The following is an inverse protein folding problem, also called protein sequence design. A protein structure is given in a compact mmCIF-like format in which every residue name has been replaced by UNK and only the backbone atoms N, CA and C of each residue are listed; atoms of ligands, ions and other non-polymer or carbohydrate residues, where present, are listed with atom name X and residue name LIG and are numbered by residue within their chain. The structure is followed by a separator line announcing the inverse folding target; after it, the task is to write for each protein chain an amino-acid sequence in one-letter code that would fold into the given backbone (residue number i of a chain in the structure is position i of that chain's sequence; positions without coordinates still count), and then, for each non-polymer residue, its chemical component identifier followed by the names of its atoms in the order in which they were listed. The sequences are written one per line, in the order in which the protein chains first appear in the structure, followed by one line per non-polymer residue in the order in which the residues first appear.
data_IF_349853710401
#
_entry.id   IF_349853710401
#
_cell.length_a   1.000
_cell.length_b   1.000
_cell.length_c   1.000
_cell.angle_alpha   90.00
_cell.angle_beta   90.00
_cell.angle_gamma   90.00
#
_symmetry.space_group_name_H-M   'P 1'
#
loop_
_entity.id
_entity.type
_entity.pdbx_description
1 polymer ?
#
# COMPACT_ATOMS: atom_id res chain seq x y z
N UNK A 1 7.98 9.74 11.42
CA UNK A 1 7.03 10.53 10.69
C UNK A 1 6.37 10.24 9.12
N UNK A 2 5.87 10.31 8.96
CA UNK A 2 5.03 10.23 7.36
C UNK A 2 6.14 11.37 6.56
N UNK A 3 6.14 11.16 5.01
CA UNK A 3 6.31 12.68 4.25
C UNK A 3 5.38 13.27 3.90
N UNK A 4 5.53 14.59 3.78
CA UNK A 4 5.11 15.40 3.02
C UNK A 4 5.09 15.30 1.13
N UNK A 5 3.83 14.96 0.73
CA UNK A 5 3.75 15.11 -0.76
C UNK A 5 4.40 16.50 -1.29
N UNK A 6 5.84 16.53 -1.37
CA UNK A 6 6.62 17.92 -1.99
C UNK A 6 5.92 17.79 -3.89
N UNK A 7 5.42 19.20 -3.89
CA UNK A 7 5.23 19.03 -5.38
C UNK A 7 6.84 18.99 -6.11
N UNK A 8 7.07 18.36 -7.14
CA UNK A 8 7.94 18.41 -8.03
C UNK A 8 7.85 18.98 -9.16
N UNK A 9 8.62 19.91 -9.76
CA UNK A 9 8.59 21.16 -10.23
C UNK A 9 8.50 20.83 -11.69
N UNK A 10 9.21 19.42 -12.33
CA UNK A 10 9.26 19.24 -13.68
C UNK A 10 7.76 18.49 -13.89
N UNK A 11 7.66 18.84 -15.67
CA UNK A 11 6.68 18.00 -16.08
C UNK A 11 6.42 16.38 -16.30
N UNK A 12 8.04 16.20 -16.77
CA UNK A 12 7.81 14.46 -16.91
C UNK A 12 9.33 14.59 -16.44
N UNK A 13 9.69 13.02 -16.06
CA UNK A 13 10.81 12.48 -15.62
C UNK A 13 10.81 11.02 -16.45
N UNK A 14 12.37 10.44 -16.31
CA UNK A 14 12.35 8.92 -16.47
C UNK A 14 11.36 8.01 -16.24
N UNK A 15 10.83 6.98 -16.78
CA UNK A 15 9.28 6.35 -16.48
C UNK A 15 9.34 4.94 -17.29
N UNK A 16 10.02 4.00 -16.75
CA UNK A 16 10.07 2.82 -17.92
C UNK A 16 8.75 2.02 -17.70
N UNK A 17 8.04 1.88 -16.28
CA UNK A 17 6.96 0.85 -16.25
C UNK A 17 5.82 1.09 -17.23
N UNK A 18 5.07 0.26 -17.97
CA UNK A 18 4.14 0.08 -18.46
C UNK A 18 3.70 -1.52 -18.43
N UNK A 19 2.43 -1.78 -18.59
CA UNK A 19 1.73 -2.57 -19.44
C UNK A 19 2.60 -3.72 -20.62
N UNK A 20 2.75 -2.92 -21.36
CA UNK A 20 3.78 -3.67 -22.43
C UNK A 20 5.04 -3.76 -21.83
N UNK A 21 5.87 -3.08 -21.43
CA UNK A 21 7.48 -3.27 -20.68
C UNK A 21 6.79 -4.78 -19.61
N UNK A 22 6.43 -4.74 -18.91
CA UNK A 22 5.70 -6.45 -18.29
C UNK A 22 5.34 -7.11 -18.80
N UNK A 23 4.86 -7.29 -20.13
CA UNK A 23 4.75 -8.29 -20.74
C UNK A 23 5.62 -8.69 -21.42
N UNK A 24 6.23 -8.11 -22.35
CA UNK A 24 7.70 -8.20 -22.53
C UNK A 24 8.82 -9.06 -21.75
N UNK A 25 8.87 -8.37 -20.55
CA UNK A 25 9.91 -8.91 -19.94
C UNK A 25 9.27 -10.39 -19.24
N UNK A 26 7.85 -10.31 -19.08
CA UNK A 26 7.33 -12.19 -19.09
C UNK A 26 7.74 -12.72 -19.93
N UNK A 27 7.53 -12.24 -21.31
CA UNK A 27 7.51 -13.30 -22.31
C UNK A 27 9.48 -13.42 -22.60
N UNK A 28 10.35 -12.29 -21.84
CA UNK A 28 11.80 -13.06 -22.32
C UNK A 28 12.31 -14.30 -20.75
N UNK A 29 11.30 -14.15 -19.78
CA UNK A 29 11.66 -14.82 -18.26
C UNK A 29 10.19 -15.71 -18.18
N UNK A 30 10.28 -16.48 -18.98
CA UNK A 30 9.07 -17.69 -18.92
C UNK A 30 8.27 -17.21 -17.85
N UNK A 31 6.99 -16.58 -18.16
CA UNK A 31 5.97 -15.79 -17.41
C UNK A 31 6.61 -14.98 -16.15
N UNK A 32 8.17 -15.46 -15.42
CA UNK A 32 8.22 -14.14 -14.43
C UNK A 32 9.43 -13.67 -14.48
N UNK A 33 8.94 -12.24 -13.76
CA UNK A 33 10.29 -11.33 -13.99
C UNK A 33 11.19 -11.20 -12.69
N UNK A 34 12.22 -11.36 -13.19
CA UNK A 34 13.32 -11.54 -11.64
C UNK A 34 12.84 -10.12 -10.71
N UNK A 35 13.21 -9.80 -9.50
CA UNK A 35 12.95 -8.88 -8.73
C UNK A 35 14.36 -7.92 -9.02
N UNK A 36 15.20 -8.54 -9.53
CA UNK A 36 16.29 -7.63 -9.75
C UNK A 36 16.39 -6.85 -10.65
N UNK A 37 15.66 -7.10 -12.05
CA UNK A 37 15.09 -6.60 -13.14
C UNK A 37 14.46 -5.29 -12.86
N UNK A 38 13.23 -5.94 -12.14
CA UNK A 38 12.02 -4.30 -11.85
C UNK A 38 12.95 -3.20 -10.83
N UNK A 39 13.63 -4.09 -9.40
CA UNK A 39 14.60 -2.88 -9.02
C UNK A 39 15.48 -2.50 -9.65
N UNK A 40 16.22 -2.68 -10.58
CA UNK A 40 17.34 -2.29 -11.60
C UNK A 40 16.73 -1.09 -12.05
N UNK A 41 15.37 -1.12 -12.96
CA UNK A 41 14.82 -0.54 -13.82
C UNK A 41 14.42 0.54 -13.29
N UNK A 42 14.02 0.39 -11.93
CA UNK A 42 13.49 1.84 -10.60
C UNK A 42 14.98 2.45 -10.52
N UNK A 43 15.95 1.99 -10.19
CA UNK A 43 17.33 2.50 -9.81
C UNK A 43 17.06 3.44 -11.19
N UNK A 44 17.71 2.38 -12.14
CA UNK A 44 17.87 3.08 -13.66
C UNK A 44 17.29 4.78 -13.66
N UNK A 45 15.78 4.42 -13.54
CA UNK A 45 15.27 5.95 -14.57
C UNK A 45 15.38 6.93 -13.37
N UNK A 46 15.57 6.70 -12.32
CA UNK A 46 15.75 7.32 -10.80
C UNK A 46 16.70 8.33 -11.08
N UNK A 47 17.92 7.19 -11.50
CA UNK A 47 19.43 7.75 -11.64
C UNK A 47 19.79 8.58 -12.67
N UNK A 48 18.66 8.48 -14.16
CA UNK A 48 18.72 9.17 -15.42
C UNK A 48 18.47 10.16 -14.98
N UNK A 49 17.24 10.65 -14.09
CA UNK A 49 17.35 12.57 -12.98
C UNK A 49 18.53 12.51 -12.39
N UNK A 50 19.60 11.78 -12.30
CA UNK A 50 20.63 12.35 -11.66
C UNK A 50 20.25 12.45 -9.97
N UNK A 51 19.27 11.39 -9.35
CA UNK A 51 19.34 11.06 -8.01
C UNK A 51 19.57 10.01 -7.46
N UNK A 52 19.92 10.10 -6.49
CA UNK A 52 20.46 8.53 -5.58
C UNK A 52 19.43 8.19 -4.76
N UNK A 53 18.56 7.20 -5.33
CA UNK A 53 17.41 6.40 -4.28
C UNK A 53 17.99 6.14 -3.14
N UNK A 54 19.01 5.59 -2.93
CA UNK A 54 19.55 4.91 -1.65
C UNK A 54 20.00 6.10 -1.18
N UNK A 55 20.58 7.24 -1.08
CA UNK A 55 20.99 8.29 -0.33
C UNK A 55 19.80 8.88 0.26
N UNK A 56 18.95 8.94 -1.15
CA UNK A 56 17.86 9.57 -0.44
C UNK A 56 16.97 8.77 1.05
N UNK A 57 17.05 7.66 0.68
CA UNK A 57 16.45 6.88 1.62
C UNK A 57 17.50 6.91 3.09
N UNK A 58 18.66 6.92 3.13
CA UNK A 58 19.07 7.14 4.37
C UNK A 58 19.30 8.59 4.66
N UNK A 59 18.75 9.40 4.36
CA UNK A 59 19.01 10.86 3.92
C UNK A 59 17.72 10.36 5.37
N UNK A 60 16.28 10.15 4.94
CA UNK A 60 15.15 10.12 5.80
C UNK A 60 14.68 9.20 6.30
N UNK A 61 15.31 7.90 6.72
CA UNK A 61 14.68 6.62 6.74
C UNK A 61 14.67 6.83 8.45
N UNK A 62 15.66 7.41 9.64
CA UNK A 62 15.01 8.41 10.54
C UNK A 62 13.98 8.44 10.91
N UNK A 63 13.26 9.06 9.89
CA UNK A 63 11.68 9.49 10.14
C UNK A 63 11.75 10.80 11.10
N UNK A 64 12.92 11.48 11.14
CA UNK A 64 13.02 13.01 12.04
C UNK A 64 12.44 13.83 11.55
N UNK A 65 11.68 14.60 12.60
CA UNK A 65 10.73 15.38 12.54
C UNK A 65 10.97 16.33 11.81
N UNK A 66 12.70 17.08 12.15
CA UNK A 66 12.81 18.35 11.81
C UNK A 66 13.85 18.14 10.18
N UNK A 67 13.95 16.98 10.27
CA UNK A 67 15.13 16.20 8.57
C UNK A 67 13.57 16.73 7.92
N UNK A 68 12.31 16.00 7.97
CA UNK A 68 10.90 16.66 7.22
C UNK A 68 10.60 17.93 7.22
N UNK A 69 10.92 18.75 8.25
CA UNK A 69 10.87 20.13 8.00
C UNK A 69 11.17 20.53 7.27
N UNK A 70 12.69 20.72 7.35
CA UNK A 70 13.72 21.09 6.74
C UNK A 70 13.30 20.55 4.82
N UNK A 71 13.04 19.29 4.59
CA UNK A 71 12.53 18.76 3.17
C UNK A 71 11.60 19.71 2.45
N UNK A 72 10.20 19.85 3.50
CA UNK A 72 9.13 20.56 3.73
C UNK A 72 9.74 22.10 2.98
N UNK A 73 10.60 22.78 3.79
CA UNK A 73 10.60 24.47 3.46
C UNK A 73 11.65 24.43 2.47
N UNK A 74 12.61 23.58 2.48
CA UNK A 74 13.59 23.51 1.02
C UNK A 74 12.80 23.09 0.00
N UNK A 75 11.72 22.61 -0.21
CA UNK A 75 10.71 21.89 -0.87
C UNK A 75 11.82 20.66 -1.77
N UNK A 76 12.43 19.80 -1.20
CA UNK A 76 12.99 18.63 -1.72
C UNK A 76 13.19 18.10 -2.54
N UNK A 77 13.64 18.53 -4.31
CA UNK A 77 13.41 17.77 -5.30
C UNK A 77 13.94 16.49 -5.46
N UNK A 78 14.84 16.12 -4.90
CA UNK A 78 15.12 14.91 -4.72
C UNK A 78 14.39 13.38 -4.19
N UNK A 79 13.62 14.14 -3.23
CA UNK A 79 12.13 13.20 -2.55
C UNK A 79 11.25 13.80 -3.68
N UNK A 80 11.04 14.83 -3.65
CA UNK A 80 9.35 15.15 -4.62
C UNK A 80 9.65 14.38 -6.06
N UNK A 81 10.75 13.87 -6.53
CA UNK A 81 11.22 12.98 -7.57
C UNK A 81 10.42 11.51 -7.08
N UNK A 82 11.07 10.87 -6.13
CA UNK A 82 11.52 9.57 -5.77
C UNK A 82 9.32 9.51 -5.53
N UNK A 83 8.74 10.49 -4.72
CA UNK A 83 7.13 10.96 -4.84
C UNK A 83 6.66 10.61 -6.12
N UNK A 84 6.99 11.61 -6.75
CA UNK A 84 6.34 11.50 -8.42
C UNK A 84 6.57 10.40 -9.21
N UNK A 85 7.62 9.11 -8.79
CA UNK A 85 7.60 8.18 -9.92
C UNK A 85 6.88 7.48 -9.09
N UNK A 86 6.39 7.51 -7.58
CA UNK A 86 5.99 6.11 -7.13
C UNK A 86 4.60 6.78 -7.07
N UNK A 87 4.10 7.55 -7.59
CA UNK A 87 2.84 8.04 -8.01
C UNK A 87 2.25 7.21 -9.13
N UNK A 88 3.52 7.45 -10.27
CA UNK A 88 2.97 6.53 -11.40
C UNK A 88 3.54 4.98 -11.42
N UNK A 89 3.98 4.59 -10.50
CA UNK A 89 4.28 3.32 -10.68
C UNK A 89 3.60 2.37 -9.65
N UNK A 90 2.06 3.17 -8.72
CA UNK A 90 1.17 2.59 -8.13
C UNK A 90 -0.29 1.88 -9.19
N UNK A 91 -0.27 2.41 -10.32
CA UNK A 91 -0.90 1.21 -11.89
C UNK A 91 -0.22 0.19 -11.86
N UNK A 92 1.02 -0.31 -11.36
CA UNK A 92 1.59 -1.33 -12.28
C UNK A 92 1.82 -2.14 -11.04
N UNK A 93 2.05 -2.14 -9.95
CA UNK A 93 2.40 -2.24 -8.58
C UNK A 93 1.99 -4.06 -8.54
N UNK A 94 0.35 -3.96 -8.50
CA UNK A 94 -0.18 -5.36 -8.82
C UNK A 94 0.06 -6.26 -9.90
N UNK A 95 0.48 -5.83 -10.84
CA UNK A 95 0.87 -6.73 -11.76
C UNK A 95 2.62 -7.09 -11.64
N UNK A 96 3.11 -6.19 -11.02
CA UNK A 96 4.53 -6.51 -11.03
C UNK A 96 5.02 -7.72 -10.23
N UNK A 97 3.93 -7.06 -8.93
CA UNK A 97 3.81 -8.02 -7.87
C UNK A 97 3.81 -9.86 -8.41
N UNK A 98 2.35 -9.73 -9.04
CA UNK A 98 2.11 -11.06 -9.32
C UNK A 98 3.00 -11.56 -10.47
N UNK A 99 4.16 -10.85 -11.19
CA UNK A 99 4.93 -11.16 -12.08
C UNK A 99 5.66 -11.82 -10.77
N UNK A 100 6.58 -11.36 -10.04
CA UNK A 100 7.59 -12.05 -9.49
C UNK A 100 7.68 -13.96 -8.89
N UNK A 101 8.41 -14.76 -8.94
CA UNK A 101 8.15 -15.93 -8.25
C UNK A 101 8.10 -15.53 -6.78
N UNK A 102 7.75 -16.89 -6.13
CA UNK A 102 7.88 -17.12 -4.71
C UNK A 102 9.07 -16.91 -4.33
N UNK A 103 9.78 -17.39 -4.27
CA UNK A 103 11.08 -16.71 -3.29
C UNK A 103 11.36 -14.85 -3.82
N UNK A 104 10.85 -14.77 -5.10
CA UNK A 104 10.96 -12.64 -5.52
C UNK A 104 10.01 -12.07 -4.43
N UNK A 105 9.02 -12.91 -4.59
CA UNK A 105 7.95 -12.21 -4.14
C UNK A 105 8.50 -11.98 -2.14
N UNK A 106 9.00 -13.11 -1.52
CA UNK A 106 9.22 -13.01 -0.47
C UNK A 106 11.25 -11.98 0.34
N UNK A 107 11.45 -11.94 -0.88
CA UNK A 107 13.30 -11.46 -1.14
C UNK A 107 12.09 -9.34 -1.08
N UNK A 108 11.32 -9.53 -1.86
CA UNK A 108 10.85 -8.29 -1.86
C UNK A 108 10.32 -8.09 -0.27
N UNK A 109 9.45 -8.53 0.06
CA UNK A 109 8.55 -8.71 0.93
C UNK A 109 9.85 -8.18 2.20
N UNK A 110 10.93 -9.04 2.59
CA UNK A 110 11.06 -8.71 3.70
C UNK A 110 12.14 -7.75 3.88
N UNK A 111 12.99 -7.13 2.24
CA UNK A 111 13.76 -6.24 2.26
C UNK A 111 13.59 -4.91 1.68
N UNK A 112 12.80 -4.67 0.21
CA UNK A 112 11.75 -3.95 -0.26
C UNK A 112 10.52 -3.10 0.34
N UNK A 113 9.81 -3.70 0.44
CA UNK A 113 8.21 -3.46 1.18
C UNK A 113 7.97 -2.30 1.97
N UNK A 114 9.21 -2.56 2.63
CA UNK A 114 8.49 -1.31 3.56
C UNK A 114 9.59 -0.09 3.43
N UNK A 115 10.66 -0.37 2.52
CA UNK A 115 11.02 0.92 1.45
C UNK A 115 9.77 1.28 1.22
N UNK A 116 9.32 1.06 -0.32
CA UNK A 116 8.01 1.10 -1.18
C UNK A 116 7.13 2.10 0.04
N UNK A 117 6.68 1.38 1.20
CA UNK A 117 5.61 1.98 1.58
C UNK A 117 6.31 3.33 2.58
N UNK A 118 7.57 3.22 2.86
CA UNK A 118 7.98 4.32 2.84
C UNK A 118 8.25 5.84 2.11
N UNK A 119 8.46 5.50 0.68
CA UNK A 119 7.76 6.63 -0.09
C UNK A 119 6.71 6.72 -0.81
N UNK A 120 5.99 5.67 -0.51
CA UNK A 120 4.35 5.75 -1.02
C UNK A 120 3.52 6.40 0.45
N UNK A 121 3.98 6.32 1.36
CA UNK A 121 2.89 7.28 2.20
C UNK A 121 3.23 8.84 2.60
N UNK A 122 1.92 9.16 1.91
CA UNK A 122 2.22 10.39 1.97
C UNK A 122 1.14 11.32 2.59
N UNK A 123 1.63 12.71 3.53
CA UNK A 123 0.32 13.45 3.83
C UNK A 123 0.61 14.61 2.94
N UNK A 124 -0.73 15.37 2.86
CA UNK A 124 -0.66 16.04 2.07
C UNK A 124 -0.17 17.29 2.30
N UNK A 125 1.13 18.27 1.49
CA UNK A 125 2.22 19.35 1.52
C UNK A 125 1.46 20.16 2.39
N UNK A 126 0.04 20.79 2.28
CA UNK A 126 -0.51 21.95 3.13
C UNK A 126 -0.95 21.30 4.36
N UNK A 127 -1.12 20.20 4.54
CA UNK A 127 -1.58 19.20 5.64
C UNK A 127 -0.02 19.47 7.00
N UNK A 128 0.85 19.02 6.19
CA UNK A 128 2.02 19.39 6.91
C UNK A 128 2.51 20.59 7.48
N UNK A 129 2.51 21.30 6.42
CA UNK A 129 2.90 23.17 6.98
C UNK A 129 1.86 23.33 8.06
N UNK A 130 0.40 22.75 7.86
CA UNK A 130 -0.66 23.28 9.20
C UNK A 130 0.28 22.66 10.29
N UNK A 131 0.57 21.43 10.22
CA UNK A 131 1.03 20.28 11.45
C UNK A 131 1.75 21.43 12.19
N UNK A 132 2.89 21.74 11.05
CA UNK A 132 4.34 22.37 11.95
C UNK A 132 3.53 23.95 12.71
N UNK A 133 2.74 24.46 11.89
CA UNK A 133 2.53 25.79 12.73
C UNK A 133 1.68 25.44 13.75
N UNK A 134 1.03 24.63 14.43
CA UNK A 134 0.24 23.71 15.09
C UNK A 134 0.99 23.46 16.49
N UNK A 135 2.26 22.83 15.64
CA UNK A 135 3.20 22.04 16.73
C UNK A 135 4.15 23.71 16.97
N UNK A 136 4.65 24.71 16.82
CA UNK A 136 5.10 25.86 16.79
C UNK A 136 4.51 26.79 17.84
N UNK A 137 2.71 26.64 17.71
CA UNK A 137 2.06 26.92 18.10
C UNK A 137 1.51 26.49 20.05
N UNK A 138 2.07 25.47 20.13
CA UNK A 138 2.07 24.29 21.10
C UNK A 138 0.41 24.29 21.22
N UNK A 139 -0.07 23.93 19.77
CA UNK A 139 -1.74 23.19 20.01
C UNK A 139 -1.62 21.46 19.79
N UNK A 140 -0.45 20.99 19.36
CA UNK A 140 0.04 19.60 19.06
C UNK A 140 1.12 19.38 19.81
N UNK A 141 1.07 17.58 19.96
CA UNK A 141 2.26 17.68 20.51
C UNK A 141 2.09 16.27 20.49
N UNK A 142 3.69 15.31 19.95
CA UNK A 142 3.74 14.23 19.18
C UNK A 142 3.59 12.93 21.00
N UNK A 143 3.35 12.20 20.32
CA UNK A 143 3.37 10.97 21.65
C UNK A 143 3.77 9.71 20.33
N UNK A 144 5.03 9.20 21.34
CA UNK A 144 5.18 8.27 20.48
C UNK A 144 4.93 6.82 21.61
N UNK A 145 5.27 5.28 20.97
CA UNK A 145 5.12 4.20 21.89
C UNK A 145 4.00 3.45 22.68
N UNK A 146 2.64 4.33 22.29
CA UNK A 146 1.42 4.49 22.50
C UNK A 146 1.25 2.85 22.29
N UNK A 147 1.25 1.91 23.79
CA UNK A 147 1.16 0.57 23.95
C UNK A 147 0.11 -0.27 24.32
N UNK A 148 -0.91 0.44 25.16
CA UNK A 148 -2.02 -0.43 25.50
C UNK A 148 -3.14 1.17 25.60
N UNK A 149 -4.33 0.92 25.81
CA UNK A 149 -5.19 2.27 25.97
C UNK A 149 -6.68 1.46 27.46
N UNK A 150 -6.53 2.24 28.45
CA UNK A 150 -7.87 2.36 29.48
C UNK A 150 -8.52 3.27 29.74
N UNK A 151 -9.91 2.74 30.27
CA UNK A 151 -10.65 3.86 30.30
C UNK A 151 -11.09 3.65 31.58
N UNK A 152 -10.94 5.27 31.60
CA UNK A 152 -11.17 6.23 32.78
C UNK A 152 -12.67 6.01 33.47
N UNK A 153 -12.65 5.72 34.85
CA UNK A 153 -14.60 5.72 35.41
C UNK A 153 -15.24 7.06 35.57
N UNK A 154 -14.33 8.02 35.41
CA UNK A 154 -15.12 9.22 35.30
C UNK A 154 -15.29 9.61 33.52
N UNK A 155 -14.97 8.73 32.82
CA UNK A 155 -15.07 9.19 31.73
C UNK A 155 -13.35 9.65 30.96
N UNK A 156 -13.25 9.61 29.57
CA UNK A 156 -11.74 9.61 28.74
C UNK A 156 -11.42 8.23 29.18
N UNK A 157 -9.70 8.47 28.47
CA UNK A 157 -9.04 7.56 28.48
C UNK A 157 -7.30 7.99 28.89
N UNK A 158 -6.78 6.55 29.23
CA UNK A 158 -5.03 6.57 29.74
C UNK A 158 -4.64 6.06 28.95
N UNK A 159 -3.50 6.28 28.41
CA UNK A 159 -2.71 5.80 27.28
C UNK A 159 -1.15 4.98 28.12
N UNK A 160 -0.73 4.02 27.95
CA UNK A 160 0.77 3.63 28.11
C UNK A 160 1.24 4.06 27.03
N UNK A 161 1.84 4.71 27.06
CA UNK A 161 3.25 5.32 26.19
C UNK A 161 4.55 5.87 27.00
N UNK A 162 5.42 5.99 26.30
CA UNK A 162 7.27 6.63 26.88
C UNK A 162 6.21 6.93 28.25
N UNK A 163 5.52 8.14 28.17
CA UNK A 163 4.78 8.92 29.50
C UNK A 163 3.55 8.59 29.38
N UNK A 164 3.07 8.49 30.41
CA UNK A 164 1.92 8.35 30.71
C UNK A 164 0.81 9.30 29.95
N UNK A 165 -0.10 9.07 29.17
CA UNK A 165 -1.26 10.18 28.72
C UNK A 165 -2.52 10.31 29.02
N UNK A 166 -3.09 11.59 29.29
CA UNK A 166 -4.95 11.29 29.56
C UNK A 166 -5.08 11.80 28.61
N UNK A 167 -6.27 11.58 27.85
CA UNK A 167 -7.14 12.59 26.67
C UNK A 167 -8.81 12.03 27.30
N UNK A 168 -8.98 13.37 27.12
CA UNK A 168 -10.98 13.25 27.14
C UNK A 168 -11.33 12.58 26.23
N UNK A 169 -11.33 12.64 25.04
CA UNK A 169 -11.32 12.07 23.65
C UNK A 169 -10.14 11.11 22.88
N UNK A 170 -10.54 9.68 22.35
CA UNK A 170 -9.15 8.86 21.62
C UNK A 170 -10.33 8.76 20.34
N UNK A 171 -9.11 8.78 19.20
CA UNK A 171 -9.81 8.42 17.85
C UNK A 171 -9.02 7.38 17.45
N UNK A 172 -9.56 6.29 17.09
CA UNK A 172 -8.40 5.10 16.45
C UNK A 172 -8.12 5.01 15.01
N UNK A 173 -7.18 5.57 14.31
CA UNK A 173 -6.86 5.72 13.57
C UNK A 173 -5.64 4.61 12.95
N UNK A 174 -5.07 3.47 13.99
CA UNK A 174 -4.47 2.33 13.17
C UNK A 174 -4.57 1.42 12.10
N UNK A 175 -5.89 1.78 11.44
CA UNK A 175 -6.19 1.14 10.21
C UNK A 175 -7.24 0.22 10.23
N UNK A 176 -7.03 -1.08 9.60
CA UNK A 176 -7.90 -1.94 9.28
C UNK A 176 -7.56 -3.25 9.31
N UNK A 177 -8.30 -4.45 10.07
CA UNK A 177 -8.47 -5.76 10.25
C UNK A 177 -8.04 -6.69 8.55
N UNK A 178 -7.07 -7.26 8.84
CA UNK A 178 -7.26 -8.12 7.11
C UNK A 178 -6.68 -10.00 7.24
N UNK A 179 -6.97 -9.89 9.08
CA UNK A 179 -7.18 -11.53 9.37
C UNK A 179 -8.10 -11.94 9.31
N UNK A 180 -8.55 -13.05 8.50
CA UNK A 180 -9.94 -13.07 7.64
C UNK A 180 -10.72 -13.73 9.06
N UNK A 181 -10.02 -14.55 9.99
CA UNK A 181 -10.67 -14.96 11.34
C UNK A 181 -10.98 -13.37 12.56
N UNK A 182 -9.82 -12.41 12.36
CA UNK A 182 -10.76 -11.49 13.03
C UNK A 182 -11.36 -10.47 12.06
N UNK A 183 -11.56 -10.45 11.10
CA UNK A 183 -12.65 -9.92 10.13
C UNK A 183 -14.02 -10.44 10.45
N UNK A 184 -13.69 -11.75 10.28
CA UNK A 184 -15.40 -12.26 10.06
C UNK A 184 -15.90 -12.31 11.71
N UNK A 185 -15.38 -12.21 13.08
CA UNK A 185 -16.03 -12.05 14.33
C UNK A 185 -16.85 -10.02 14.40
N UNK A 186 -16.38 -9.41 13.45
CA UNK A 186 -17.46 -7.99 13.12
C UNK A 186 -18.14 -8.34 12.13
N UNK A 187 -18.03 -9.08 11.01
CA UNK A 187 -18.47 -9.51 9.82
C UNK A 187 -19.33 -10.62 9.48
N UNK A 188 -20.02 -10.76 9.20
CA UNK A 188 -21.10 -12.55 9.94
C UNK A 188 -20.76 -12.90 7.98
N UNK A 189 -20.57 -12.33 7.28
CA UNK A 189 -21.22 -12.93 6.11
C UNK A 189 -19.77 -13.19 5.61
N UNK A 190 -18.54 -12.64 6.43
CA UNK A 190 -16.85 -12.84 6.15
C UNK A 190 -17.01 -14.32 7.12
N UNK A 191 -17.56 -14.27 7.68
CA UNK A 191 -17.38 -15.55 8.76
C UNK A 191 -17.73 -17.01 8.16
N UNK A 192 -18.94 -16.51 7.76
CA UNK A 192 -19.66 -17.70 6.85
C UNK A 192 -19.27 -18.32 5.88
N UNK A 193 -18.35 -17.21 4.71
CA UNK A 193 -17.88 -17.59 3.74
C UNK A 193 -16.31 -18.32 3.99
N UNK A 194 -15.78 -17.99 5.32
CA UNK A 194 -14.09 -18.34 5.24
C UNK A 194 -14.65 -19.92 6.25
N UNK A 195 -15.77 -20.00 6.85
CA UNK A 195 -15.56 -21.55 8.00
C UNK A 195 -16.19 -22.33 6.93
N UNK A 196 -17.43 -22.17 6.39
CA UNK A 196 -17.57 -22.91 5.38
C UNK A 196 -16.67 -23.44 3.86
N UNK A 197 -15.60 -22.85 4.14
CA UNK A 197 -14.33 -23.20 2.96
C UNK A 197 -15.01 -22.36 1.41
N UNK A 198 -16.04 -21.19 1.44
CA UNK A 198 -15.93 -20.82 0.45
C UNK A 198 -14.92 -19.89 0.07
N UNK A 199 -14.21 -19.33 0.76
CA UNK A 199 -13.28 -18.29 0.78
C UNK A 199 -11.67 -19.41 1.31
N UNK A 200 -10.74 -18.21 0.84
CA UNK A 200 -9.58 -19.11 1.79
C UNK A 200 -8.39 -17.72 2.11
N UNK A 201 -7.87 -17.87 3.26
CA UNK A 201 -6.85 -17.08 3.69
C UNK A 201 -5.56 -17.04 2.38
N UNK A 202 -5.11 -16.16 1.96
CA UNK A 202 -4.14 -15.48 1.46
C UNK A 202 -2.78 -15.25 2.55
N UNK A 203 -1.76 -15.55 2.39
CA UNK A 203 -0.46 -14.70 3.14
C UNK A 203 -0.64 -14.76 4.79
N UNK A 204 -0.11 -15.99 5.01
CA UNK A 204 -0.69 -16.22 6.57
C UNK A 204 -2.23 -15.95 7.02
N UNK A 205 -3.09 -16.12 6.39
CA UNK A 205 -4.43 -16.14 6.81
C UNK A 205 -5.26 -14.07 6.35
N UNK A 206 -4.28 -14.13 5.96
CA UNK A 206 -4.69 -12.74 5.88
C UNK A 206 -5.26 -12.27 4.37
N UNK A 207 -6.39 -11.51 4.05
CA UNK A 207 -6.74 -11.45 2.75
C UNK A 207 -7.10 -12.70 1.96
N UNK A 208 -8.58 -12.33 1.26
CA UNK A 208 -9.02 -13.52 0.50
C UNK A 208 -8.27 -14.05 -0.55
N UNK A 209 -7.76 -15.33 -0.84
CA UNK A 209 -6.86 -15.85 -2.29
C UNK A 209 -7.91 -15.56 -3.55
N UNK A 210 -7.38 -15.01 -4.06
CA UNK A 210 -8.34 -14.55 -5.42
C UNK A 210 -7.23 -15.01 -6.39
N UNK A 211 -7.72 -14.95 -8.05
CA UNK A 211 -7.13 -15.15 -9.35
C UNK A 211 -6.76 -13.41 -9.59
N UNK A 212 -5.47 -13.38 -10.73
CA UNK A 212 -5.40 -12.41 -11.14
C UNK A 212 -5.57 -12.58 -12.93
N UNK A 213 -5.76 -11.39 -13.40
CA UNK A 213 -6.38 -10.21 -12.91
C UNK A 213 -8.02 -10.00 -12.86
N UNK A 214 -8.45 -11.34 -12.89
CA UNK A 214 -9.93 -10.92 -12.53
C UNK A 214 -10.62 -11.25 -11.44
N UNK A 215 -9.59 -11.16 -10.19
CA UNK A 215 -10.04 -11.39 -8.70
C UNK A 215 -11.89 -12.10 -8.39
N UNK A 216 -11.59 -13.56 -8.78
CA UNK A 216 -12.53 -14.37 -8.54
C UNK A 216 -11.91 -15.22 -7.76
N UNK A 217 -12.84 -15.77 -6.82
CA UNK A 217 -12.37 -16.35 -5.16
C UNK A 217 -11.26 -17.71 -5.94
N UNK A 218 -10.39 -18.18 -5.28
CA UNK A 218 -9.88 -19.38 -5.39
C UNK A 218 -10.19 -20.17 -4.54
N UNK A 219 -10.56 -21.61 -4.89
CA UNK A 219 -11.17 -22.62 -3.88
C UNK A 219 -10.61 -23.80 -4.24
N UNK A 220 -9.61 -24.64 -3.38
CA UNK A 220 -9.20 -26.25 -3.20
C UNK A 220 -10.45 -27.18 -3.87
N UNK A 221 -11.82 -27.06 -3.49
CA UNK A 221 -12.81 -27.40 -3.60
C UNK A 221 -13.17 -27.70 -5.27
N UNK A 222 -13.75 -26.60 -5.30
CA UNK A 222 -13.91 -25.77 -6.90
C UNK A 222 -13.21 -25.20 -7.61
N UNK A 223 -11.87 -25.04 -7.77
CA UNK A 223 -11.17 -24.13 -8.92
C UNK A 223 -11.45 -22.69 -8.52
N UNK A 224 -11.55 -22.27 -9.37
CA UNK A 224 -12.34 -20.68 -9.60
C UNK A 224 -13.62 -20.80 -9.12
N UNK A 225 -14.59 -19.75 -8.88
CA UNK A 225 -15.63 -19.22 -8.49
C UNK A 225 -15.93 -18.24 -9.43
N UNK A 226 -16.34 -18.70 -10.46
CA UNK A 226 -16.80 -17.75 -11.83
C UNK A 226 -17.21 -16.40 -11.34
N UNK A 227 -18.65 -16.84 -10.25
CA UNK A 227 -19.55 -16.10 -10.05
C UNK A 227 -19.33 -14.77 -7.97
N UNK A 228 -18.06 -15.48 -8.22
CA UNK A 228 -17.89 -14.61 -6.92
C UNK A 228 -15.97 -14.07 -6.67
N UNK A 229 -16.21 -12.81 -6.69
CA UNK A 229 -14.87 -11.59 -6.67
C UNK A 229 -15.46 -11.07 -5.34
N UNK A 230 -14.17 -10.51 -5.39
CA UNK A 230 -13.41 -10.07 -4.07
C UNK A 230 -12.93 -8.63 -4.59
N UNK A 231 -12.89 -7.37 -3.19
CA UNK A 231 -12.27 -6.31 -4.06
C UNK A 231 -11.88 -5.43 -2.84
N UNK A 232 -11.18 -4.24 -3.07
CA UNK A 232 -10.61 -3.48 -1.89
C UNK A 232 -9.66 -4.17 -0.78
N UNK A 233 -9.67 -4.02 0.32
CA UNK A 233 -8.41 -4.26 1.28
C UNK A 233 -8.37 -5.89 1.38
N UNK A 234 -9.62 -6.43 1.39
CA UNK A 234 -9.40 -7.67 1.59
C UNK A 234 -8.73 -8.55 0.56
N UNK A 235 -8.23 -7.96 -0.71
CA UNK A 235 -7.31 -8.52 -1.99
C UNK A 235 -6.12 -8.29 -1.78
N UNK A 236 -5.39 -7.59 -0.90
CA UNK A 236 -4.12 -6.85 -0.54
C UNK A 236 -3.28 -7.70 -1.26
N UNK A 237 -3.39 -9.19 -0.64
CA UNK A 237 -2.41 -10.35 -0.98
C UNK A 237 -2.08 -11.20 -2.09
N UNK A 238 -2.77 -10.17 -2.86
CA UNK A 238 -3.17 -10.27 -4.38
C UNK A 238 -2.83 -9.03 -5.57
N UNK A 239 -3.77 -8.19 -5.18
CA UNK A 239 -3.65 -6.90 -5.60
C UNK A 239 -2.93 -6.02 -4.55
N UNK A 240 -1.56 -6.40 -4.77
CA UNK A 240 -0.07 -5.61 -3.94
C UNK A 240 -0.44 -4.45 -3.46
N UNK A 241 -0.64 -3.61 -2.70
CA UNK A 241 -1.05 -2.37 -2.62
C UNK A 241 -2.13 -1.38 -2.58
N UNK A 242 -3.63 -2.35 -2.38
CA UNK A 242 -4.93 -2.48 -2.93
C UNK A 242 -5.33 -1.34 -1.73
N UNK A 243 -4.33 -0.74 -1.16
CA UNK A 243 -5.30 0.40 -0.12
C UNK A 243 -5.44 1.86 -0.96
N UNK A 244 -5.54 1.77 -2.24
CA UNK A 244 -5.40 2.62 -3.45
C UNK A 244 -7.00 3.23 -3.97
N UNK A 245 -7.39 4.20 -4.41
CA UNK A 245 -8.76 4.32 -4.85
C UNK A 245 -8.94 3.88 -6.47
N UNK A 246 -7.49 4.62 -7.14
CA UNK A 246 -7.31 4.76 -8.28
C UNK A 246 -7.46 2.55 -8.62
N UNK A 247 -6.32 2.54 -7.70
CA UNK A 247 -6.71 0.48 -8.02
C UNK A 247 -7.75 -0.40 -7.63
N UNK A 248 -8.81 0.20 -6.85
CA UNK A 248 -10.17 -0.22 -7.06
C UNK A 248 -10.92 0.24 -8.04
N UNK A 249 -10.63 1.40 -8.28
CA UNK A 249 -11.62 2.20 -9.84
C UNK A 249 -11.21 0.95 -10.58
N UNK A 250 -10.22 0.87 -11.44
CA UNK A 250 -9.28 -0.16 -11.86
C UNK A 250 -9.64 -1.40 -12.39
N UNK A 251 -10.16 -1.76 -11.12
CA UNK A 251 -10.09 -3.02 -10.54
C UNK A 251 -11.11 -3.62 -10.84
N UNK A 252 -12.53 -2.71 -10.86
CA UNK A 252 -13.92 -2.52 -10.88
C UNK A 252 -14.38 -2.51 -12.32
N UNK A 253 -13.44 -1.70 -13.60
CA UNK A 253 -14.25 -1.73 -14.53
C UNK A 253 -13.56 -2.42 -15.04
N UNK A 254 -12.31 -3.32 -14.72
CA UNK A 254 -12.05 -4.61 -15.54
C UNK A 254 -13.07 -5.65 -15.06
N UNK A 255 -13.20 -6.05 -14.39
CA UNK A 255 -14.31 -6.84 -13.32
C UNK A 255 -15.77 -7.05 -14.14
N UNK A 256 -16.21 -5.50 -14.30
CA UNK A 256 -17.09 -5.26 -14.52
C UNK A 256 -17.10 -5.20 -16.26
N UNK A 257 -16.17 -5.40 -17.08
CA UNK A 257 -16.18 -5.40 -18.30
C UNK A 257 -15.96 -6.97 -18.96
N UNK A 258 -15.26 -7.35 -17.69
CA UNK A 258 -14.79 -9.18 -18.03
C UNK A 258 -16.46 -9.73 -17.66
N UNK A 259 -17.26 -9.06 -16.74
CA UNK A 259 -18.40 -9.65 -16.56
C UNK A 259 -19.77 -9.58 -17.83
N UNK A 260 -19.63 -8.62 -18.20
CA UNK A 260 -20.64 -8.25 -18.97
C UNK A 260 -20.11 -8.95 -20.62
N UNK A 261 -18.85 -9.60 -20.84
CA UNK A 261 -18.39 -10.03 -22.10
C UNK A 261 -18.75 -11.76 -21.78
N UNK A 262 -18.64 -12.32 -20.69
CA UNK A 262 -18.63 -13.62 -20.01
C UNK A 262 -20.03 -13.20 -20.13
N UNK A 263 -21.48 -12.69 -19.85
CA UNK A 263 -22.80 -13.10 -20.05
C UNK A 263 -23.28 -14.29 -21.01
N UNK A 264 -24.09 -14.72 -21.08
CA UNK A 264 -24.87 -15.63 -22.16
C UNK A 264 -25.55 -14.40 -23.09
N UNK A 265 -25.61 -14.61 -23.61
CA UNK A 265 -26.59 -13.77 -24.44
C UNK A 265 -28.36 -14.75 -24.10
N UNK A 266 -29.00 -14.20 -23.62
CA UNK A 266 -29.98 -14.80 -23.45
C UNK A 266 -31.22 -14.23 -24.81
N UNK A 267 -30.83 -15.26 -25.33
CA UNK A 267 -32.01 -15.28 -26.79
C UNK A 267 -32.61 -16.18 -26.52
#
# INVERSE_FOLDING_TARGET
FRFADIPYEKDDFQFTFSMAWIQEQRAKHNGVIPFSIILKTFKDDIQAEGVDVDAVYHKYKTRDLETIRQAVESKDQDLALIHAYNSNLIAFIPALFNSLSGQDKEIYLENYHDKLKFFKTRVPYKTFQWMFDLLDQGKVRIVHGISDVHIKDQGGFIMDAEQREEVDVLVNATGFQTLLSEVGKTLPLIDNLYYKNLIQGHINGRFVLIDWPQAQVLNQNFGILKNLFFFGLLIGGTQHENNDAQLTHQLALRVSNWFMDQRPTWE
#
